data_IF_806451487384
#
_entry.id   IF_806451487384
#
_cell.length_a   1.000
_cell.length_b   1.000
_cell.length_c   1.000
_cell.angle_alpha   90.00
_cell.angle_beta   90.00
_cell.angle_gamma   90.00
#
_symmetry.space_group_name_H-M   'P 1'
#
loop_
_entity.id
_entity.type
_entity.pdbx_description
1 polymer ?
#
# COMPACT_ATOMS: atom_id res chain seq x y z
N UNK A 1 -8.68 23.64 -7.88
CA UNK A 1 -9.08 22.84 -6.34
C UNK A 1 -9.30 21.26 -6.79
N UNK A 2 -8.66 20.40 -5.73
CA UNK A 2 -8.09 19.06 -6.15
C UNK A 2 -9.62 18.48 -5.56
N UNK A 3 -10.37 18.05 -6.14
CA UNK A 3 -11.75 17.43 -5.64
C UNK A 3 -11.07 15.77 -5.42
N UNK A 4 -10.78 15.35 -4.14
CA UNK A 4 -10.48 13.70 -4.09
C UNK A 4 -11.85 12.73 -4.13
N UNK A 5 -12.87 13.40 -3.90
CA UNK A 5 -14.09 12.99 -4.14
C UNK A 5 -14.55 12.20 -5.87
N UNK A 6 -14.13 13.25 -6.32
CA UNK A 6 -14.62 12.61 -7.95
C UNK A 6 -13.14 12.28 -8.45
N UNK A 7 -11.94 12.36 -7.63
CA UNK A 7 -10.84 11.26 -8.13
C UNK A 7 -11.66 9.99 -7.62
N UNK A 8 -11.65 9.53 -6.30
CA UNK A 8 -12.15 8.41 -6.04
C UNK A 8 -13.24 7.93 -6.55
N UNK A 9 -14.02 8.43 -6.99
CA UNK A 9 -15.32 7.79 -7.87
C UNK A 9 -14.95 7.34 -9.06
N UNK A 10 -14.19 7.97 -9.67
CA UNK A 10 -13.26 7.81 -10.82
C UNK A 10 -12.61 6.76 -11.12
N UNK A 11 -11.31 6.61 -10.16
CA UNK A 11 -11.26 5.37 -9.77
C UNK A 11 -11.72 4.03 -10.17
N UNK A 12 -12.76 4.37 -8.68
CA UNK A 12 -14.06 2.96 -8.84
C UNK A 12 -14.26 2.83 -9.79
N UNK A 13 -15.14 3.51 -10.76
CA UNK A 13 -15.36 3.55 -12.20
C UNK A 13 -14.83 2.77 -13.26
N UNK A 14 -13.48 3.54 -13.26
CA UNK A 14 -12.51 3.29 -14.46
C UNK A 14 -12.04 1.52 -14.01
N UNK A 15 -11.78 1.21 -12.83
CA UNK A 15 -10.98 0.32 -12.04
C UNK A 15 -11.98 -0.53 -11.39
N UNK A 16 -12.83 -1.02 -11.56
CA UNK A 16 -13.93 -1.70 -11.28
C UNK A 16 -13.46 -2.99 -10.96
N UNK A 17 -12.61 -3.36 -11.70
CA UNK A 17 -12.69 -4.91 -11.78
C UNK A 17 -11.46 -5.34 -10.59
N UNK A 18 -10.75 -4.11 -10.54
CA UNK A 18 -9.10 -4.16 -9.79
C UNK A 18 -10.14 -4.41 -8.17
N UNK A 19 -11.14 -3.15 -7.58
CA UNK A 19 -11.80 -3.21 -6.75
C UNK A 19 -12.59 -4.69 -6.50
N UNK A 20 -13.17 -4.92 -7.16
CA UNK A 20 -13.89 -6.44 -7.16
C UNK A 20 -13.40 -7.37 -6.43
N UNK A 21 -12.09 -7.32 -7.57
CA UNK A 21 -11.10 -8.77 -7.11
C UNK A 21 -10.35 -8.66 -6.80
N UNK A 22 -9.21 -7.69 -6.60
CA UNK A 22 -7.79 -7.53 -5.65
C UNK A 22 -8.06 -6.69 -4.35
N UNK A 23 -8.95 -5.25 -4.73
CA UNK A 23 -9.06 -4.98 -2.76
C UNK A 23 -10.06 -4.95 -2.35
N UNK A 24 -11.56 -6.24 -2.41
CA UNK A 24 -12.39 -6.88 -1.68
C UNK A 24 -11.65 -8.26 -1.18
N UNK A 25 -10.77 -9.01 -1.69
CA UNK A 25 -9.78 -9.60 -1.73
C UNK A 25 -9.26 -9.75 -0.50
N UNK A 26 -8.43 -8.33 -0.66
CA UNK A 26 -7.38 -8.05 0.42
C UNK A 26 -7.90 -8.08 1.94
N UNK A 27 -7.14 -8.33 2.71
CA UNK A 27 -7.78 -8.51 4.48
C UNK A 27 -7.07 -8.99 4.88
N UNK A 28 -7.23 -9.46 6.29
CA UNK A 28 -6.72 -10.05 7.35
C UNK A 28 -6.61 -11.60 7.06
N UNK A 29 -5.56 -12.15 6.61
CA UNK A 29 -5.49 -13.21 5.99
C UNK A 29 -4.00 -13.79 6.92
N UNK A 30 -3.77 -14.90 7.00
CA UNK A 30 -2.97 -15.60 8.22
C UNK A 30 -1.55 -15.15 7.01
N UNK A 31 -1.32 -15.86 6.25
CA UNK A 31 -0.18 -16.17 5.33
C UNK A 31 -1.11 -15.66 3.52
N UNK A 32 -0.22 -16.09 2.35
CA UNK A 32 -0.03 -15.78 1.59
C UNK A 32 -0.76 -17.00 0.62
N UNK A 33 -1.48 -16.95 -0.24
CA UNK A 33 -2.08 -17.79 -0.79
C UNK A 33 -2.24 -18.01 -2.63
N UNK A 34 -2.45 -18.81 -3.58
CA UNK A 34 -2.11 -19.29 -4.42
C UNK A 34 -3.45 -17.82 -5.45
N UNK A 35 -4.60 -17.88 -4.32
CA UNK A 35 -5.63 -17.27 -4.88
C UNK A 35 -5.48 -15.68 -4.50
N UNK A 36 -4.74 -15.33 -3.69
CA UNK A 36 -4.29 -14.34 -3.24
C UNK A 36 -2.84 -13.44 -4.28
N UNK A 37 -2.33 -14.49 -4.69
CA UNK A 37 -1.08 -13.71 -5.44
C UNK A 37 -1.64 -14.01 -7.18
N UNK A 38 -2.61 -14.78 -7.33
CA UNK A 38 -3.06 -14.65 -8.92
C UNK A 38 -4.41 -13.70 -8.91
N UNK A 39 -4.57 -12.87 -8.10
CA UNK A 39 -5.63 -11.56 -8.26
C UNK A 39 -5.09 -10.03 -8.13
N UNK A 40 -3.32 -10.16 -7.95
CA UNK A 40 -2.40 -9.66 -8.04
C UNK A 40 -2.16 -9.21 -9.82
N UNK A 41 -2.33 -10.60 -10.84
CA UNK A 41 -2.08 -10.73 -12.30
C UNK A 41 -2.91 -10.04 -12.90
N UNK A 42 -2.62 -9.55 -14.56
CA UNK A 42 -3.89 -9.01 -15.18
C UNK A 42 -4.77 -9.96 -16.03
N UNK A 43 -5.99 -9.91 -15.65
CA UNK A 43 -6.61 -8.12 -15.82
C UNK A 43 -7.07 -7.35 -14.53
N UNK A 44 -6.55 -7.89 -13.50
CA UNK A 44 -6.84 -7.23 -12.29
C UNK A 44 -5.98 -6.13 -11.35
N UNK A 45 -5.15 -6.48 -11.28
CA UNK A 45 -3.96 -5.88 -10.64
C UNK A 45 -2.49 -5.44 -11.98
N UNK A 46 -2.65 -5.48 -12.99
CA UNK A 46 -1.12 -5.77 -13.74
C UNK A 46 0.07 -6.41 -13.39
N UNK A 47 -0.29 -7.37 -12.55
CA UNK A 47 1.42 -7.94 -12.04
C UNK A 47 1.43 -8.79 -12.70
N UNK A 48 3.02 -8.78 -13.53
CA UNK A 48 3.72 -9.70 -14.20
C UNK A 48 4.41 -10.81 -13.12
N UNK A 49 3.39 -11.09 -12.58
CA UNK A 49 3.80 -12.67 -11.45
C UNK A 49 4.08 -13.78 -12.21
N UNK A 50 5.25 -14.58 -12.73
CA UNK A 50 5.78 -15.68 -13.41
C UNK A 50 5.21 -16.46 -12.24
N UNK A 51 4.94 -18.11 -12.67
CA UNK A 51 4.48 -19.28 -11.61
C UNK A 51 5.76 -19.41 -11.05
N UNK A 52 6.78 -19.59 -11.28
CA UNK A 52 7.93 -19.48 -10.56
C UNK A 52 8.35 -18.39 -9.30
N UNK A 53 7.85 -17.20 -9.88
CA UNK A 53 8.16 -15.93 -8.83
C UNK A 53 6.45 -16.39 -7.79
N UNK A 54 5.50 -16.89 -8.42
CA UNK A 54 4.39 -17.65 -7.15
C UNK A 54 5.00 -18.43 -6.14
N UNK A 55 5.60 -19.73 -7.30
CA UNK A 55 6.22 -20.31 -6.39
C UNK A 55 6.94 -20.12 -4.63
N UNK A 56 7.91 -19.63 -5.28
CA UNK A 56 8.86 -18.93 -4.57
C UNK A 56 8.22 -17.93 -3.43
N UNK A 57 7.10 -17.28 -3.38
CA UNK A 57 6.63 -16.25 -2.50
C UNK A 57 5.73 -17.49 -1.71
N UNK A 58 5.44 -18.54 -2.21
CA UNK A 58 4.49 -19.26 -1.39
C UNK A 58 5.79 -19.79 -0.18
N UNK A 59 6.58 -20.37 -0.63
CA UNK A 59 7.86 -20.92 -0.39
C UNK A 59 8.01 -20.45 0.31
N UNK A 60 8.41 -19.18 0.64
CA UNK A 60 8.73 -17.88 2.13
C UNK A 60 7.58 -17.48 2.44
N UNK A 61 6.55 -17.95 2.47
CA UNK A 61 5.10 -17.44 3.30
C UNK A 61 5.13 -18.70 4.43
N UNK A 62 5.96 -19.94 4.27
CA UNK A 62 5.86 -20.70 4.96
C UNK A 62 6.49 -20.63 6.09
N UNK A 63 7.41 -19.57 5.88
CA UNK A 63 8.52 -19.24 7.44
C UNK A 63 8.59 -17.66 7.36
N UNK A 64 7.56 -17.62 6.74
CA UNK A 64 7.76 -16.00 7.55
C UNK A 64 6.65 -15.44 8.37
N UNK A 65 8.05 -14.33 8.72
CA UNK A 65 7.22 -14.29 10.51
C UNK A 65 5.62 -13.61 10.86
N UNK A 66 4.53 -14.19 10.32
CA UNK A 66 2.99 -13.38 9.91
C UNK A 66 2.76 -13.09 11.66
N UNK A 67 3.30 -13.95 12.85
CA UNK A 67 2.56 -13.28 13.59
C UNK A 67 3.48 -12.55 14.39
N UNK A 68 3.88 -11.86 14.42
CA UNK A 68 4.82 -10.45 14.51
C UNK A 68 4.05 -9.24 13.91
N UNK A 69 3.14 -9.84 12.82
CA UNK A 69 2.44 -8.75 12.72
C UNK A 69 1.14 -8.65 12.99
N UNK A 70 0.24 -8.00 13.88
CA UNK A 70 -1.13 -8.12 14.34
C UNK A 70 -1.62 -7.66 12.78
N UNK A 71 -2.68 -8.48 12.76
CA UNK A 71 -4.00 -9.11 11.46
C UNK A 71 -4.36 -7.17 11.18
N UNK A 72 -4.50 -6.55 12.30
CA UNK A 72 -5.69 -5.61 12.32
C UNK A 72 -4.41 -4.08 12.43
N UNK A 73 -3.24 -4.56 12.55
CA UNK A 73 -2.16 -3.66 12.58
C UNK A 73 -1.98 -2.25 11.69
N UNK A 74 -2.08 -1.33 11.68
CA UNK A 74 -1.71 0.25 10.52
C UNK A 74 -0.91 0.52 10.80
N UNK A 75 -0.53 1.44 9.60
CA UNK A 75 0.62 2.23 9.01
C UNK A 75 0.75 2.99 10.21
N UNK A 76 -0.50 3.63 10.18
CA UNK A 76 -0.82 4.53 11.32
C UNK A 76 0.04 4.79 12.51
N UNK A 77 0.01 3.92 12.86
CA UNK A 77 0.29 3.55 14.33
C UNK A 77 1.51 2.68 14.46
N UNK A 78 2.42 2.55 13.17
CA UNK A 78 3.54 2.06 13.28
C UNK A 78 4.37 2.63 13.08
N UNK A 79 5.10 3.75 14.69
CA UNK A 79 5.95 4.50 14.79
C UNK A 79 7.41 3.98 14.37
N UNK A 80 8.50 4.65 13.50
CA UNK A 80 9.19 4.21 13.38
C UNK A 80 10.40 4.18 14.27
N UNK A 81 9.72 4.89 15.09
CA UNK A 81 11.11 5.38 16.55
C UNK A 81 10.76 4.22 17.69
N UNK A 82 9.92 3.15 17.47
CA UNK A 82 9.57 2.01 18.37
C UNK A 82 10.17 0.92 18.16
N UNK A 83 11.04 0.34 18.94
CA UNK A 83 11.45 -0.93 19.18
C UNK A 83 11.01 -1.91 18.93
N UNK A 84 11.21 -3.00 18.37
CA UNK A 84 9.92 -4.32 17.74
C UNK A 84 8.65 -3.46 17.73
N UNK A 85 8.58 -2.61 17.67
CA UNK A 85 6.56 -1.90 17.18
C UNK A 85 6.84 -2.27 15.95
N UNK A 86 4.90 -2.12 15.86
CA UNK A 86 4.68 -2.80 14.47
C UNK A 86 5.38 -1.96 13.08
N UNK A 87 5.94 -0.92 13.25
CA UNK A 87 6.77 -0.43 12.07
C UNK A 87 7.90 -1.38 11.47
N UNK A 88 8.59 -2.19 12.77
CA UNK A 88 9.84 -2.95 12.39
C UNK A 88 9.16 -4.04 11.87
N UNK A 89 8.21 -4.58 12.58
CA UNK A 89 7.59 -6.35 12.27
C UNK A 89 7.05 -5.79 11.07
N UNK A 90 6.53 -4.97 10.37
CA UNK A 90 6.66 -4.79 8.91
C UNK A 90 7.58 -4.39 8.02
N UNK A 91 8.77 -4.28 8.15
CA UNK A 91 10.03 -4.02 7.81
C UNK A 91 10.62 -5.38 7.44
N UNK A 92 10.75 -6.10 8.54
CA UNK A 92 11.26 -7.66 8.96
C UNK A 92 10.39 -8.35 7.93
N UNK A 93 9.25 -8.40 8.32
CA UNK A 93 8.42 -9.48 7.09
C UNK A 93 8.71 -9.04 6.04
N UNK A 94 8.37 -7.47 5.27
CA UNK A 94 8.81 -7.55 3.55
C UNK A 94 10.01 -7.61 3.40
N UNK A 95 10.97 -7.58 4.28
CA UNK A 95 12.70 -8.08 3.92
C UNK A 95 12.92 -9.70 3.73
N UNK A 96 12.03 -10.22 4.16
CA UNK A 96 12.34 -11.41 4.22
C UNK A 96 11.41 -12.34 2.85
N UNK A 97 10.54 -11.07 2.57
CA UNK A 97 10.16 -11.43 0.57
C UNK A 97 11.14 -10.92 -0.17
N UNK A 98 12.16 -9.86 0.22
CA UNK A 98 12.83 -8.87 -0.65
C UNK A 98 14.19 -9.13 -1.14
N UNK A 99 14.86 -9.84 0.88
CA UNK A 99 15.97 -10.04 0.28
C UNK A 99 16.81 -10.68 -0.75
N UNK A 100 16.26 -12.17 -1.02
CA UNK A 100 16.90 -13.00 -1.71
C UNK A 100 15.69 -13.40 -2.85
N UNK A 101 15.26 -12.10 -3.76
CA UNK A 101 14.12 -12.64 -4.44
C UNK A 101 14.67 -13.00 -5.53
N UNK A 102 14.13 -14.00 -6.49
CA UNK A 102 14.19 -14.26 -7.53
C UNK A 102 14.53 -12.78 -8.33
N UNK A 103 15.17 -13.03 -9.84
CA UNK A 103 15.08 -11.94 -11.19
C UNK A 103 13.98 -11.50 -11.34
N UNK A 104 13.70 -9.92 -11.48
CA UNK A 104 12.33 -9.37 -11.71
C UNK A 104 11.33 -9.52 -11.31
N UNK A 105 11.73 -9.86 -9.59
CA UNK A 105 10.58 -10.15 -8.34
C UNK A 105 10.46 -8.10 -7.91
N UNK A 106 10.22 -7.30 -8.24
CA UNK A 106 10.71 -6.18 -7.68
C UNK A 106 9.66 -5.77 -6.65
N UNK A 107 9.97 -4.23 -6.02
CA UNK A 107 8.95 -3.62 -5.11
C UNK A 107 7.84 -3.71 -5.63
N UNK A 108 7.13 -3.73 -6.33
CA UNK A 108 5.77 -3.39 -6.74
C UNK A 108 5.02 -5.10 -6.83
N UNK A 109 5.82 -5.94 -6.75
CA UNK A 109 5.07 -7.46 -7.11
C UNK A 109 4.97 -8.10 -5.50
N UNK A 110 6.13 -7.46 -4.63
CA UNK A 110 6.36 -8.25 -3.35
C UNK A 110 4.79 -7.40 -2.38
N UNK A 111 5.25 -6.10 -2.35
CA UNK A 111 4.19 -5.19 -1.69
C UNK A 111 2.50 -5.57 -2.34
N UNK A 112 2.52 -5.68 -3.50
CA UNK A 112 1.10 -5.93 -3.85
C UNK A 112 0.39 -7.51 -3.25
N UNK A 113 1.32 -8.43 -3.07
CA UNK A 113 1.18 -9.81 -2.55
C UNK A 113 0.80 -9.62 -1.04
N UNK A 114 1.94 -8.68 -0.66
CA UNK A 114 1.99 -8.48 1.14
C UNK A 114 0.60 -7.42 1.78
N UNK A 115 0.16 -6.52 0.78
CA UNK A 115 -0.99 -5.69 0.94
C UNK A 115 -2.16 -6.24 1.16
N UNK A 116 -2.42 -7.92 0.15
CA UNK A 116 -3.69 -8.75 0.26
C UNK A 116 -3.84 -9.06 1.48
N UNK A 117 -2.52 -9.47 2.90
CA UNK A 117 -2.62 -9.88 3.82
C UNK A 117 -2.84 -8.99 4.64
N UNK A 118 -2.43 -7.72 4.63
CA UNK A 118 -2.46 -6.81 5.83
C UNK A 118 -2.30 -5.24 4.98
N UNK A 119 -3.90 -5.16 4.38
CA UNK A 119 -3.91 -3.92 3.52
C UNK A 119 -3.82 -2.73 4.41
N UNK A 120 -3.84 -2.64 5.58
CA UNK A 120 -3.66 -1.40 6.39
C UNK A 120 -2.50 -1.06 7.18
N UNK A 121 -1.38 -1.89 6.65
CA UNK A 121 0.23 -1.89 7.21
C UNK A 121 0.45 -1.52 5.40
N UNK A 122 0.29 -2.73 4.83
CA UNK A 122 1.75 -2.80 3.34
C UNK A 122 0.93 -1.93 2.21
N UNK A 123 1.94 -0.67 1.59
CA UNK A 123 1.51 0.08 0.63
C UNK A 123 2.14 -1.07 -0.44
N UNK A 124 1.30 -0.40 -1.63
CA UNK A 124 1.99 -1.12 -2.85
C UNK A 124 3.49 0.27 -3.38
N UNK A 125 4.04 -0.82 -3.31
CA UNK A 125 5.68 0.19 -3.71
C UNK A 125 6.14 0.16 -5.50
N UNK A 126 4.94 0.83 -6.25
CA UNK A 126 4.79 0.39 -7.67
C UNK A 126 5.94 1.93 -8.20
N UNK A 127 6.13 1.71 -9.39
CA UNK A 127 7.20 3.44 -9.38
C UNK A 127 6.45 4.57 -9.70
N UNK A 128 5.38 4.98 -9.60
CA UNK A 128 4.53 6.02 -9.91
C UNK A 128 4.86 6.54 -8.11
N UNK A 129 4.03 5.70 -7.36
CA UNK A 129 4.74 5.70 -6.18
C UNK A 129 5.75 6.44 -5.54
N UNK A 130 6.80 5.19 -6.16
CA UNK A 130 8.27 6.05 -5.83
C UNK A 130 8.97 7.07 -6.18
N UNK A 131 8.14 7.27 -7.27
CA UNK A 131 8.30 8.64 -8.02
C UNK A 131 7.90 9.72 -7.10
N UNK A 132 6.31 9.10 -7.06
CA UNK A 132 6.18 10.69 -6.07
C UNK A 132 6.80 10.42 -5.10
N UNK A 133 6.78 9.81 -3.96
CA UNK A 133 7.63 9.98 -2.45
C UNK A 133 8.80 9.79 -2.36
N UNK A 134 9.99 10.00 -3.68
CA UNK A 134 11.04 10.23 -3.65
C UNK A 134 11.89 11.16 -2.70
N UNK A 135 11.39 12.01 -2.90
CA UNK A 135 11.96 13.55 -2.01
C UNK A 135 11.58 13.57 -0.51
N UNK A 136 10.33 13.25 -0.39
CA UNK A 136 9.84 12.92 1.10
C UNK A 136 10.44 11.75 1.88
N UNK A 137 10.83 10.41 0.93
CA UNK A 137 11.30 9.23 1.94
C UNK A 137 12.86 9.69 1.62
N UNK A 138 13.05 10.94 1.43
CA UNK A 138 14.71 11.03 1.25
C UNK A 138 14.97 12.14 2.49
N UNK A 139 14.16 12.67 3.07
CA UNK A 139 13.74 13.45 4.19
C UNK A 139 13.60 12.84 5.56
N UNK A 140 12.61 11.94 5.05
CA UNK A 140 12.00 10.84 6.27
C UNK A 140 13.45 9.59 6.69
N UNK A 141 14.59 9.64 5.75
CA UNK A 141 15.06 8.66 5.97
C UNK A 141 16.42 9.19 6.69
N UNK A 142 16.84 10.91 6.63
CA UNK A 142 17.53 11.70 7.36
C UNK A 142 17.22 11.66 8.41
N UNK A 143 15.76 12.18 8.43
CA UNK A 143 15.04 12.56 9.78
C UNK A 143 15.11 11.11 11.14
N UNK A 144 15.32 10.28 10.35
CA UNK A 144 15.41 8.85 11.42
C UNK A 144 17.04 8.36 11.66
N UNK A 145 17.86 8.72 10.80
CA UNK A 145 18.86 8.76 11.15
C UNK A 145 19.47 9.67 11.75
N UNK A 146 19.08 10.84 11.87
CA UNK A 146 19.80 12.02 12.81
C UNK A 146 19.37 11.34 14.49
N UNK A 147 17.67 10.88 14.24
CA UNK A 147 17.01 10.42 15.50
C UNK A 147 17.98 9.38 16.05
N UNK A 148 18.91 8.09 15.26
CA UNK A 148 18.93 7.20 15.98
C UNK A 148 18.21 6.17 15.66
N UNK A 149 17.15 6.34 14.41
CA UNK A 149 16.63 5.14 14.47
C UNK A 149 17.25 3.82 13.82
N UNK A 150 17.28 2.45 14.50
CA UNK A 150 18.18 1.26 14.38
C UNK A 150 17.33 0.73 12.81
N UNK A 151 16.41 1.54 12.38
CA UNK A 151 15.36 0.71 11.12
C UNK A 151 15.99 1.73 9.86
N UNK A 152 16.72 3.17 10.36
CA UNK A 152 16.98 3.94 9.29
C UNK A 152 17.62 3.70 8.06
N UNK A 153 16.80 3.51 7.01
CA UNK A 153 17.60 3.15 5.77
C UNK A 153 18.68 3.95 5.57
N UNK A 154 19.44 3.98 4.60
CA UNK A 154 20.68 4.70 4.08
C UNK A 154 20.43 5.86 3.15
N UNK A 155 19.29 5.81 2.45
CA UNK A 155 18.76 6.35 1.22
C UNK A 155 17.08 7.16 1.15
N UNK A 156 15.91 6.06 1.65
CA UNK A 156 14.70 6.61 1.18
C UNK A 156 13.83 5.62 2.47
N UNK A 157 13.09 6.23 3.11
CA UNK A 157 12.41 6.11 3.86
C UNK A 157 11.02 6.02 3.20
N UNK A 158 10.59 4.77 2.61
CA UNK A 158 9.33 5.23 1.82
C UNK A 158 7.90 4.61 2.53
N UNK A 159 7.80 4.17 3.50
CA UNK A 159 6.62 4.11 4.53
C UNK A 159 6.68 5.31 5.57
N UNK A 160 8.02 5.49 6.33
CA UNK A 160 7.33 6.68 7.58
C UNK A 160 7.24 7.80 6.47
N UNK A 161 7.94 8.26 5.39
CA UNK A 161 6.98 9.31 4.46
C UNK A 161 5.96 9.35 4.16
N UNK A 162 5.24 8.12 4.17
CA UNK A 162 4.11 7.79 3.62
C UNK A 162 3.10 7.63 4.87
N UNK A 163 3.17 7.12 5.92
CA UNK A 163 2.71 7.32 7.55
C UNK A 163 2.93 8.70 7.81
N UNK A 164 3.86 9.31 7.15
CA UNK A 164 3.24 11.05 8.09
C UNK A 164 2.48 11.88 7.08
N UNK A 165 1.84 11.44 5.66
CA UNK A 165 1.06 11.91 5.16
C UNK A 165 -0.31 11.13 5.38
N UNK A 166 -0.22 9.75 5.93
CA UNK A 166 -1.61 9.32 6.33
C UNK A 166 -1.77 10.02 7.45
N UNK A 167 -1.36 10.41 8.88
CA UNK A 167 -1.33 11.37 9.88
C UNK A 167 -1.95 12.44 9.55
N UNK A 168 -1.18 13.42 8.45
CA UNK A 168 -1.12 14.55 8.35
C UNK A 168 -3.20 14.16 7.18
N UNK A 169 -3.50 13.00 6.77
CA UNK A 169 -4.69 13.21 5.77
C UNK A 169 -5.55 12.72 6.28
N UNK A 170 -5.68 12.66 7.90
CA UNK A 170 -6.36 11.44 9.04
C UNK A 170 -8.07 12.53 8.32
N UNK A 171 -8.22 13.29 8.66
CA UNK A 171 -9.14 14.65 8.72
C UNK A 171 -10.12 14.10 7.24
N UNK A 172 -9.10 14.45 6.49
CA UNK A 172 -9.38 14.74 4.83
C UNK A 172 -9.97 13.23 4.78
N UNK A 173 -9.14 12.13 4.89
CA UNK A 173 -9.77 10.85 4.56
C UNK A 173 -10.92 10.58 5.14
N UNK A 174 -11.39 11.13 6.60
CA UNK A 174 -12.43 10.67 7.14
C UNK A 174 -13.78 11.53 6.55
N UNK A 175 -13.37 13.02 6.10
CA UNK A 175 -14.42 13.54 5.51
C UNK A 175 -14.72 12.95 4.08
N UNK A 176 -13.66 12.61 3.39
CA UNK A 176 -13.95 11.80 2.11
C UNK A 176 -14.89 10.54 1.89
N UNK A 177 -14.49 9.66 3.12
CA UNK A 177 -15.08 8.70 3.31
C UNK A 177 -17.01 8.30 3.53
N UNK A 178 -17.12 10.02 4.06
CA UNK A 178 -18.32 10.24 4.90
C UNK A 178 -19.08 10.55 3.32
N UNK A 179 -18.49 11.36 2.69
CA UNK A 179 -18.97 11.96 0.92
C UNK A 179 -19.11 10.83 0.42
N UNK A 180 -18.41 9.74 0.24
CA UNK A 180 -18.58 8.31 -0.86
C UNK A 180 -19.54 7.81 -0.05
N UNK A 181 -19.58 7.22 0.71
CA UNK A 181 -20.65 6.58 1.54
C UNK A 181 -21.98 7.35 1.10
N UNK A 182 -22.50 8.58 1.22
CA UNK A 182 -23.58 9.35 0.86
C UNK A 182 -23.81 9.45 -0.68
N UNK A 183 -22.91 8.77 -2.09
CA UNK A 183 -22.99 8.47 -3.05
C UNK A 183 -23.72 7.88 -3.65
N UNK A 184 -24.38 8.23 -4.62
CA UNK A 184 -25.51 7.17 -5.22
C UNK A 184 -24.95 5.68 -5.88
N UNK A 185 -23.66 5.83 -6.28
CA UNK A 185 -22.89 4.53 -6.82
C UNK A 185 -22.47 3.72 -5.44
N UNK A 186 -22.93 2.22 -6.14
CA UNK A 186 -22.85 1.51 -4.99
C UNK A 186 -21.54 0.63 -4.99
N UNK A 187 -20.82 1.26 -5.50
CA UNK A 187 -19.10 0.24 -5.65
C UNK A 187 -18.44 1.37 -5.11
N UNK A 188 -18.78 2.76 -5.35
CA UNK A 188 -18.24 3.80 -4.71
C UNK A 188 -18.56 3.63 -3.04
N UNK A 189 -19.64 3.71 -2.41
CA UNK A 189 -20.25 3.11 -1.07
C UNK A 189 -19.62 2.25 -0.37
N UNK A 190 -19.49 0.76 -1.24
CA UNK A 190 -19.04 -0.15 -0.90
C UNK A 190 -17.18 0.58 -0.47
N UNK A 191 -16.40 0.71 -1.39
CA UNK A 191 -15.12 0.85 -1.58
C UNK A 191 -14.91 1.55 -0.31
N UNK A 192 -15.49 2.53 0.21
CA UNK A 192 -15.57 3.60 1.33
C UNK A 192 -15.84 3.32 2.32
N UNK A 193 -16.12 1.93 2.83
CA UNK A 193 -16.25 1.24 4.00
C UNK A 193 -15.02 -0.26 3.90
N UNK A 194 -13.97 -0.39 2.47
CA UNK A 194 -13.74 -1.57 2.48
C UNK A 194 -12.44 -1.32 2.62
N UNK A 195 -12.14 -0.46 1.73
CA UNK A 195 -10.67 0.06 1.42
C UNK A 195 -9.90 0.60 2.91
N UNK A 196 -8.73 -0.05 3.29
CA UNK A 196 -7.81 0.84 4.02
C UNK A 196 -7.27 1.95 3.58
N UNK A 197 -7.27 3.33 4.85
CA UNK A 197 -6.61 4.88 4.80
C UNK A 197 -5.54 4.68 3.79
N UNK A 198 -4.24 3.25 4.17
CA UNK A 198 -3.18 3.44 2.91
C UNK A 198 -3.69 3.20 1.33
N UNK A 199 -4.77 2.06 1.14
CA UNK A 199 -5.10 1.87 0.06
C UNK A 199 -5.84 3.36 -0.71
N UNK A 200 -6.16 4.05 -0.05
CA UNK A 200 -7.12 5.02 -0.54
C UNK A 200 -6.56 6.17 -0.64
N UNK A 201 -5.21 6.36 0.33
CA UNK A 201 -4.10 7.25 -0.02
C UNK A 201 -3.58 6.79 -1.12
N UNK A 202 -3.10 5.69 -1.84
CA UNK A 202 -2.47 5.04 -2.66
C UNK A 202 -3.31 5.60 -3.90
N UNK A 203 -4.58 5.25 -3.96
CA UNK A 203 -5.50 5.78 -5.49
C UNK A 203 -5.25 7.24 -5.58
N UNK A 204 -5.55 8.26 -4.52
CA UNK A 204 -5.30 9.49 -4.53
C UNK A 204 -3.82 9.85 -5.27
N UNK A 205 -3.10 9.25 -4.46
CA UNK A 205 -1.14 9.89 -5.35
C UNK A 205 -0.79 8.88 -6.47
N UNK A 206 -1.87 7.77 -7.24
CA UNK A 206 -2.25 7.87 -8.25
C UNK A 206 -2.27 8.64 -9.71
N UNK A 207 -3.20 9.30 -9.37
CA UNK A 207 -3.58 10.77 -9.85
C UNK A 207 -3.06 11.79 -10.24
N UNK A 208 -3.40 12.02 -11.65
CA UNK A 208 -2.36 13.00 -11.94
C UNK A 208 -2.56 14.50 -11.03
N UNK A 209 -1.55 15.64 -10.82
CA UNK A 209 -2.08 16.68 -10.39
C UNK A 209 -3.42 17.18 -11.77
N UNK A 210 -3.94 17.80 -11.45
CA UNK A 210 -5.57 18.21 -11.94
C UNK A 210 -4.74 19.61 -12.61
N UNK A 211 -3.59 20.51 -12.62
CA UNK A 211 -3.38 21.39 -13.13
C UNK A 211 -2.26 20.90 -14.54
N UNK A 212 -2.48 20.87 -15.58
CA UNK A 212 -1.97 21.05 -16.64
C UNK A 212 -2.82 20.83 -18.34
N UNK A 213 -4.22 20.89 -18.11
CA UNK A 213 -5.00 20.73 -19.37
C UNK A 213 -5.97 22.20 -19.00
N UNK A 214 -5.98 23.18 -18.28
CA UNK A 214 -6.65 24.44 -18.79
C UNK A 214 -5.38 25.51 -19.30
N UNK A 215 -4.65 25.41 -20.49
CA UNK A 215 -4.00 26.06 -21.39
C UNK A 215 -3.79 25.38 -22.68
N UNK A 216 -5.09 25.40 -23.35
CA UNK A 216 -4.89 25.69 -24.67
C UNK A 216 -5.77 26.32 -24.86
#
# INVERSE_FOLDING_TARGET
>A
MNDPLGVFVDYCKRHARTVRAYDWLAGTHPVLTPKLIKVTRAPHMGSRISREQERHLLRLSETAPWDDVPLDAHLRDADPMLDDGHYDCALRLYQHFFQDRPRGLGHAKVSKALHLVRPGLFLILDSALLRRYRRAAEVAARELQQAGSRHAPPRRAYWAAYRTDLLRAAEGLALLRGAARDHDDPLVAEAADRLSDVRLLDILAWMPDREASTAS
#
